data_IF_019167884898
#
_entry.id   IF_019167884898
#
_cell.length_a   1.000
_cell.length_b   1.000
_cell.length_c   1.000
_cell.angle_alpha   90.00
_cell.angle_beta   90.00
_cell.angle_gamma   90.00
#
_symmetry.space_group_name_H-M   'P 1'
#
loop_
_entity.id
_entity.type
_entity.pdbx_description
1 polymer ?
#
# COMPACT_ATOMS: atom_id res chain seq x y z
N UNK A 1 -13.53 -15.35 20.65
CA UNK A 1 -12.74 -16.36 20.74
C UNK A 1 -11.29 -15.25 20.25
N UNK A 2 -10.53 -15.08 20.48
CA UNK A 2 -9.22 -14.29 19.56
C UNK A 2 -8.00 -15.27 19.89
N UNK A 3 -8.10 -16.15 18.30
CA UNK A 3 -7.52 -16.78 18.18
C UNK A 3 -5.94 -16.27 17.62
N UNK A 4 -4.90 -16.21 18.71
CA UNK A 4 -3.32 -15.49 18.53
C UNK A 4 -2.98 -16.59 17.48
N UNK A 5 -2.64 -15.50 16.25
CA UNK A 5 -1.71 -16.12 15.25
C UNK A 5 -0.30 -16.10 15.80
N UNK A 6 0.35 -17.17 16.01
CA UNK A 6 1.68 -17.40 16.38
C UNK A 6 2.44 -16.87 15.57
N UNK A 7 2.76 -15.42 15.43
CA UNK A 7 3.47 -14.52 14.49
C UNK A 7 4.97 -15.23 14.69
N UNK A 8 5.68 -15.41 14.18
CA UNK A 8 7.26 -15.99 13.91
C UNK A 8 7.72 -14.47 13.90
N UNK A 9 7.73 -14.22 15.30
CA UNK A 9 8.72 -13.11 15.18
C UNK A 9 10.04 -12.90 15.41
N UNK A 10 10.23 -12.15 14.04
CA UNK A 10 11.43 -12.28 13.42
C UNK A 10 12.24 -10.86 14.05
N UNK A 11 12.31 -10.68 14.82
CA UNK A 11 12.78 -9.49 16.16
C UNK A 11 14.20 -9.33 15.43
N UNK A 12 14.24 -7.73 15.48
CA UNK A 12 15.39 -7.35 15.39
C UNK A 12 15.92 -7.41 16.78
N UNK A 13 17.21 -7.18 16.39
CA UNK A 13 17.68 -6.59 17.97
C UNK A 13 18.21 -5.54 18.43
N UNK A 14 17.35 -4.25 17.57
CA UNK A 14 17.83 -2.72 17.64
C UNK A 14 16.20 -2.68 17.92
N UNK A 15 16.16 -2.30 19.33
CA UNK A 15 14.74 -1.21 19.41
C UNK A 15 14.30 -0.18 18.61
N UNK A 16 12.51 0.27 18.14
CA UNK A 16 12.53 1.58 17.33
C UNK A 16 10.98 1.43 17.26
N UNK A 17 10.46 1.58 16.27
CA UNK A 17 8.96 2.26 15.92
C UNK A 17 8.42 1.03 14.91
N UNK A 18 9.33 0.12 14.50
CA UNK A 18 9.73 -0.36 13.61
C UNK A 18 9.70 -1.96 14.16
N UNK A 19 8.39 -2.86 13.45
CA UNK A 19 8.04 -4.63 13.72
C UNK A 19 7.84 -5.29 12.65
N UNK A 20 8.39 -5.98 12.62
CA UNK A 20 8.48 -6.75 11.27
C UNK A 20 7.93 -8.65 11.71
N UNK A 21 7.57 -9.33 11.08
CA UNK A 21 7.64 -10.87 10.93
C UNK A 21 6.88 -11.47 9.63
N UNK A 22 6.88 -12.64 9.67
CA UNK A 22 6.40 -13.50 8.94
C UNK A 22 4.51 -14.07 9.40
N UNK A 23 4.07 -13.53 8.99
CA UNK A 23 2.46 -13.36 9.68
C UNK A 23 1.34 -14.30 8.47
N UNK A 24 0.55 -14.36 8.64
CA UNK A 24 -0.72 -14.93 7.67
C UNK A 24 -1.67 -14.18 8.07
N UNK A 25 -2.22 -13.55 6.43
CA UNK A 25 -3.51 -13.05 6.03
C UNK A 25 -4.14 -13.81 5.34
N UNK A 26 -5.54 -13.68 5.33
CA UNK A 26 -6.55 -14.87 4.88
C UNK A 26 -6.22 -16.04 4.41
N UNK A 27 -4.81 -16.99 4.89
CA UNK A 27 -4.08 -18.18 4.85
C UNK A 27 -3.33 -18.23 3.68
N UNK A 28 -2.40 -16.78 3.52
CA UNK A 28 -1.69 -16.45 2.77
C UNK A 28 -0.56 -15.85 3.98
N UNK A 29 0.89 -16.27 3.97
CA UNK A 29 1.81 -16.28 4.46
C UNK A 29 2.60 -14.72 4.07
N UNK A 30 3.12 -14.03 4.42
CA UNK A 30 3.76 -12.50 4.38
C UNK A 30 4.62 -12.16 5.14
N UNK A 31 5.33 -11.03 4.68
CA UNK A 31 6.20 -10.55 4.98
C UNK A 31 5.64 -9.24 5.66
N UNK A 32 4.88 -9.18 7.21
CA UNK A 32 3.59 -8.03 7.48
C UNK A 32 5.10 -7.05 8.75
N UNK A 33 4.33 -6.14 7.90
CA UNK A 33 5.50 -4.79 8.85
C UNK A 33 4.88 -3.80 9.03
N UNK A 34 4.70 -3.65 10.62
CA UNK A 34 4.28 -2.03 11.42
C UNK A 34 5.01 -1.00 11.58
N UNK A 35 4.74 -0.08 11.21
CA UNK A 35 5.35 1.38 11.73
C UNK A 35 4.68 2.06 12.28
N UNK A 36 4.74 2.02 13.83
CA UNK A 36 3.76 2.64 14.75
C UNK A 36 4.30 2.70 15.86
N UNK A 37 4.08 3.51 17.14
CA UNK A 37 3.82 3.12 18.75
C UNK A 37 5.07 4.52 19.05
N UNK A 38 5.79 4.62 19.56
CA UNK A 38 6.52 5.84 20.49
C UNK A 38 6.85 6.85 19.48
N UNK A 39 7.05 8.17 19.52
CA UNK A 39 7.16 8.90 19.20
C UNK A 39 6.54 9.52 17.62
N UNK A 40 5.24 8.86 18.07
CA UNK A 40 4.39 8.62 16.37
C UNK A 40 5.12 8.16 15.63
N UNK A 41 5.74 6.97 15.72
CA UNK A 41 6.60 6.44 14.81
C UNK A 41 7.14 6.70 13.53
N UNK A 42 8.41 8.03 14.73
CA UNK A 42 9.38 8.42 13.93
C UNK A 42 10.15 7.44 13.62
N UNK A 43 10.66 7.43 11.97
CA UNK A 43 11.97 6.80 12.08
C UNK A 43 13.32 7.09 12.06
N UNK A 44 14.12 6.17 13.07
CA UNK A 44 15.12 6.28 13.13
C UNK A 44 16.19 5.27 12.31
N UNK A 45 17.87 5.96 12.78
CA UNK A 45 18.57 4.77 11.40
C UNK A 45 17.83 3.32 11.93
N UNK A 46 17.63 2.32 13.38
CA UNK A 46 17.48 1.14 13.05
C UNK A 46 16.45 0.87 12.45
N UNK A 47 15.32 1.85 12.43
CA UNK A 47 13.90 1.42 11.76
C UNK A 47 14.18 1.18 10.47
N UNK A 48 15.18 2.02 10.06
CA UNK A 48 15.48 1.85 8.53
C UNK A 48 15.49 0.67 8.00
N UNK A 49 17.18 0.22 8.96
CA UNK A 49 17.35 -1.03 9.15
C UNK A 49 16.37 -2.14 9.33
N UNK A 50 15.45 -1.89 10.20
CA UNK A 50 14.13 -3.37 10.45
C UNK A 50 13.77 -2.92 8.98
N UNK A 51 13.58 -2.29 8.15
CA UNK A 51 12.45 -2.13 7.28
C UNK A 51 13.62 -3.00 5.92
N UNK A 52 14.88 -2.75 5.40
CA UNK A 52 15.35 -3.14 4.97
C UNK A 52 15.49 -4.53 4.92
N UNK A 53 15.66 -5.07 6.62
CA UNK A 53 15.69 -6.28 6.71
C UNK A 53 13.87 -6.78 6.39
N UNK A 54 13.43 -5.98 6.94
CA UNK A 54 11.56 -7.14 6.33
C UNK A 54 12.05 -7.15 4.73
N UNK A 55 12.07 -5.72 4.41
CA UNK A 55 12.03 -5.75 2.35
C UNK A 55 13.19 -6.76 1.89
N UNK A 56 14.54 -7.44 2.35
CA UNK A 56 15.12 -8.52 1.95
C UNK A 56 14.79 -9.89 2.72
N UNK A 57 13.75 -9.88 3.18
CA UNK A 57 13.00 -10.99 3.98
C UNK A 57 11.77 -11.53 3.07
N UNK A 58 11.02 -10.76 2.57
CA UNK A 58 10.13 -10.63 1.55
C UNK A 58 10.34 -11.50 0.65
N UNK A 59 11.75 -10.95 -0.11
CA UNK A 59 12.35 -11.08 -1.52
C UNK A 59 12.65 -12.19 -0.91
N UNK A 60 13.58 -12.56 -0.56
CA UNK A 60 14.08 -13.86 -0.67
C UNK A 60 13.47 -15.04 -0.16
N UNK A 61 12.95 -15.09 0.52
CA UNK A 61 11.83 -15.67 1.04
C UNK A 61 10.83 -16.12 0.03
N UNK A 62 10.23 -14.87 -1.18
CA UNK A 62 9.44 -14.99 -2.23
C UNK A 62 7.68 -14.61 -1.52
N UNK A 63 8.07 -14.35 -0.28
CA UNK A 63 6.73 -13.44 0.39
C UNK A 63 5.82 -12.11 0.08
N UNK A 64 4.64 -11.75 -0.44
CA UNK A 64 4.47 -10.88 -0.06
C UNK A 64 4.93 -9.89 1.14
N UNK A 65 4.75 -8.70 0.91
CA UNK A 65 5.30 -7.74 1.50
C UNK A 65 4.68 -6.71 1.93
N UNK A 66 3.88 -6.85 3.26
CA UNK A 66 2.72 -6.11 3.60
C UNK A 66 2.86 -5.06 4.38
N UNK A 67 2.97 -3.88 4.81
CA UNK A 67 2.89 -2.60 5.52
C UNK A 67 1.97 -1.68 5.57
N UNK A 68 1.48 -2.26 7.43
CA UNK A 68 0.94 -1.12 8.15
C UNK A 68 1.82 0.23 8.38
N UNK A 69 1.53 1.52 7.73
CA UNK A 69 2.03 2.51 8.44
C UNK A 69 1.44 3.96 8.93
N UNK A 70 2.01 3.66 10.18
CA UNK A 70 1.62 5.79 10.61
C UNK A 70 3.04 6.06 11.23
N UNK A 71 3.71 7.00 10.76
CA UNK A 71 4.90 7.54 10.62
C UNK A 71 4.70 9.47 10.56
N UNK A 72 5.14 9.67 11.72
CA UNK A 72 5.65 11.79 11.28
C UNK A 72 6.53 11.52 10.78
N UNK A 73 7.35 10.37 10.11
CA UNK A 73 8.74 10.99 9.18
C UNK A 73 9.93 10.63 10.28
N UNK A 74 11.12 11.44 9.43
CA UNK A 74 12.18 11.00 10.06
C UNK A 74 12.74 11.44 11.77
N UNK A 75 12.71 10.91 12.67
CA UNK A 75 13.51 11.46 13.53
C UNK A 75 14.40 12.39 13.51
N UNK A 76 14.17 13.71 13.79
CA UNK A 76 15.32 14.83 13.75
C UNK A 76 16.10 15.07 14.29
N UNK A 77 15.58 14.64 15.54
CA UNK A 77 17.58 14.40 16.54
C UNK A 77 18.16 13.17 15.93
N UNK A 78 17.87 12.74 15.62
CA UNK A 78 19.05 11.86 14.65
C UNK A 78 19.47 11.74 13.42
N UNK A 79 19.17 13.36 12.73
CA UNK A 79 19.97 14.06 12.03
C UNK A 79 20.03 13.09 10.63
N UNK A 80 20.95 13.55 9.76
CA UNK A 80 21.87 12.51 8.56
C UNK A 80 21.57 10.94 8.82
N UNK A 81 21.47 10.63 9.91
CA UNK A 81 21.80 9.06 11.11
C UNK A 81 19.96 8.26 10.35
N UNK A 82 19.02 9.16 10.29
CA UNK A 82 17.35 8.74 10.23
C UNK A 82 17.68 8.97 8.49
N UNK A 83 17.89 9.49 7.94
CA UNK A 83 17.97 10.04 6.33
C UNK A 83 18.62 8.86 5.77
N UNK A 84 19.85 8.29 6.22
CA UNK A 84 20.51 7.27 5.71
C UNK A 84 19.88 6.27 5.99
N UNK A 85 19.21 5.61 6.88
CA UNK A 85 18.33 4.39 7.42
C UNK A 85 17.34 4.78 6.33
N UNK A 86 16.45 5.24 6.26
CA UNK A 86 15.30 5.71 5.28
C UNK A 86 15.77 5.02 3.82
N UNK A 87 17.03 5.78 3.66
CA UNK A 87 17.68 5.38 2.37
C UNK A 87 17.78 4.24 2.13
N UNK A 88 18.27 3.29 3.03
CA UNK A 88 18.80 2.04 3.07
C UNK A 88 17.83 0.87 2.57
N UNK A 89 16.53 1.67 3.24
CA UNK A 89 15.12 1.06 3.56
C UNK A 89 14.36 0.59 1.90
N UNK A 90 14.61 2.06 1.16
CA UNK A 90 13.63 2.41 0.12
C UNK A 90 14.43 1.66 -1.00
N UNK A 91 16.23 1.58 -1.17
CA UNK A 91 17.07 0.95 -1.65
C UNK A 91 16.31 -0.96 -2.17
N UNK A 92 15.81 -1.22 -0.48
CA UNK A 92 15.33 -2.68 -0.31
C UNK A 92 14.15 -3.00 -0.53
N UNK A 93 12.88 -1.86 -0.27
CA UNK A 93 11.77 -2.09 -1.34
C UNK A 93 12.16 -2.07 -3.17
N UNK A 94 12.98 -1.00 -3.71
CA UNK A 94 13.23 -1.12 -4.74
C UNK A 94 13.15 -1.91 -5.22
N UNK A 95 14.26 -2.97 -4.57
CA UNK A 95 14.44 -4.46 -4.86
C UNK A 95 13.94 -5.57 -5.10
N UNK A 96 12.61 -5.44 -4.35
CA UNK A 96 11.32 -6.24 -4.15
C UNK A 96 10.45 -6.00 -5.41
N UNK A 97 10.64 -4.69 -5.98
CA UNK A 97 9.63 -4.27 -6.91
C UNK A 97 9.67 -4.85 -8.38
N UNK A 98 8.92 -5.79 -9.01
CA UNK A 98 8.80 -7.00 -9.58
C UNK A 98 8.72 -8.09 -9.05
N UNK A 99 9.36 -8.80 -8.00
CA UNK A 99 9.67 -9.67 -7.58
C UNK A 99 8.77 -10.28 -6.26
N UNK A 100 8.02 -9.26 -5.52
CA UNK A 100 7.23 -9.76 -4.96
C UNK A 100 5.72 -8.44 -5.38
N UNK A 101 4.73 -8.66 -4.55
CA UNK A 101 3.34 -7.74 -4.74
C UNK A 101 4.31 -7.05 -3.08
N UNK A 102 4.08 -5.73 -3.18
CA UNK A 102 4.11 -4.75 -1.76
C UNK A 102 2.77 -4.15 -1.78
N UNK A 103 2.29 -4.29 -0.67
CA UNK A 103 1.14 -3.55 -0.31
C UNK A 103 1.05 -2.77 1.05
N UNK A 104 0.93 -1.59 1.13
CA UNK A 104 0.98 -0.48 2.26
C UNK A 104 -0.65 -0.45 2.45
N UNK A 105 -0.56 -0.33 3.46
CA UNK A 105 -1.69 0.18 4.45
C UNK A 105 -1.96 1.08 5.29
N UNK A 106 -2.16 2.45 5.02
CA UNK A 106 -2.29 3.63 5.54
C UNK A 106 -3.04 3.70 6.93
N UNK A 107 -2.37 3.66 8.05
CA UNK A 107 -3.46 3.16 9.48
C UNK A 107 -3.36 4.69 10.59
N UNK A 108 -2.48 5.81 9.97
CA UNK A 108 -2.90 6.78 10.58
C UNK A 108 -1.79 8.02 9.77
N UNK A 109 -1.33 9.49 10.69
CA UNK A 109 -0.20 10.41 9.51
C UNK A 109 0.79 9.47 9.04
N UNK A 110 0.69 9.46 7.96
CA UNK A 110 1.85 9.33 7.35
C UNK A 110 2.79 10.18 6.44
N UNK A 111 3.93 10.98 7.14
CA UNK A 111 4.35 12.05 6.51
C UNK A 111 6.16 12.01 6.05
N UNK A 112 6.51 12.59 5.21
CA UNK A 112 7.99 12.50 4.65
C UNK A 112 8.39 11.26 3.66
N UNK A 113 9.52 11.20 4.35
CA UNK A 113 10.04 9.68 3.90
C UNK A 113 8.97 8.12 4.06
N UNK A 114 8.19 7.97 4.71
CA UNK A 114 7.36 7.28 5.14
C UNK A 114 6.29 6.98 3.82
N UNK A 115 5.51 8.57 3.76
CA UNK A 115 4.90 8.99 2.32
C UNK A 115 5.78 8.57 0.93
N UNK A 116 6.78 8.77 1.06
CA UNK A 116 7.02 8.34 -0.33
C UNK A 116 7.58 6.98 -0.84
N UNK A 117 7.32 5.87 0.43
CA UNK A 117 7.57 4.64 0.36
C UNK A 117 6.17 3.89 -0.42
N UNK A 118 5.11 4.67 -0.42
CA UNK A 118 3.57 4.42 -0.99
C UNK A 118 3.63 4.39 -2.21
N UNK A 119 4.92 4.87 -3.19
CA UNK A 119 5.32 5.34 -4.13
C UNK A 119 5.89 4.17 -5.18
N UNK A 120 6.38 2.96 -3.72
CA UNK A 120 6.77 2.21 -4.77
C UNK A 120 6.25 0.74 -4.44
N UNK A 121 5.03 0.75 -3.28
CA UNK A 121 4.18 -0.54 -3.49
C UNK A 121 3.06 -0.70 -4.67
N UNK A 122 3.06 -1.80 -4.82
CA UNK A 122 1.79 -2.13 -6.09
C UNK A 122 0.49 -1.84 -5.54
N UNK A 123 0.22 -1.95 -4.36
CA UNK A 123 -1.45 -1.11 -3.86
C UNK A 123 -0.90 -0.22 -2.99
N UNK A 124 -1.83 0.47 -2.67
CA UNK A 124 -2.29 1.21 -1.31
C UNK A 124 -3.35 1.52 -0.86
N UNK A 125 -3.70 0.35 0.48
CA UNK A 125 -4.96 1.23 0.87
C UNK A 125 -4.65 2.23 2.16
N UNK A 126 -5.72 3.00 1.97
CA UNK A 126 -5.67 4.11 3.44
C UNK A 126 -7.26 3.88 4.08
N UNK A 127 -6.77 3.99 5.42
CA UNK A 127 -8.12 3.92 6.33
C UNK A 127 -8.48 5.42 6.21
N UNK A 128 -9.82 5.55 6.41
CA UNK A 128 -10.36 6.51 6.58
C UNK A 128 -10.26 7.85 7.55
N UNK A 129 -10.41 8.78 7.36
CA UNK A 129 -9.73 9.95 8.64
C UNK A 129 -7.81 9.70 8.31
N UNK A 130 -7.10 9.07 7.72
CA UNK A 130 -6.14 9.31 7.79
C UNK A 130 -5.60 10.26 6.70
N UNK A 131 -3.96 10.13 6.72
CA UNK A 131 -3.63 11.49 5.45
C UNK A 131 -1.92 10.88 5.12
N UNK A 132 -1.56 11.29 3.89
CA UNK A 132 0.08 11.41 3.40
C UNK A 132 0.13 12.11 2.93
N UNK A 133 1.52 12.80 3.06
CA UNK A 133 2.09 13.82 2.50
C UNK A 133 3.44 13.95 2.70
N UNK A 134 4.22 14.02 1.36
CA UNK A 134 6.03 14.30 1.92
C UNK A 134 6.23 16.06 2.46
N UNK A 135 5.55 16.94 1.92
CA UNK A 135 5.64 18.07 2.50
C UNK A 135 4.18 18.49 3.12
N UNK A 136 3.65 18.84 4.18
CA UNK A 136 2.80 19.31 5.23
C UNK A 136 2.26 20.32 4.98
N UNK A 137 0.97 20.92 5.20
CA UNK A 137 0.25 21.76 4.94
C UNK A 137 1.04 23.19 4.72
N UNK A 138 1.57 23.23 6.11
CA UNK A 138 2.54 24.38 6.23
C UNK A 138 3.27 24.72 4.71
N UNK A 139 4.08 23.94 4.94
CA UNK A 139 5.13 24.00 3.58
C UNK A 139 4.74 24.55 2.40
N UNK A 140 3.38 23.78 2.10
CA UNK A 140 2.89 23.83 0.74
C UNK A 140 2.60 25.36 0.71
N UNK A 141 2.04 25.81 2.06
CA UNK A 141 1.08 26.90 2.08
C UNK A 141 2.21 28.47 1.89
N UNK A 142 3.31 27.93 2.29
CA UNK A 142 4.69 28.86 2.02
C UNK A 142 5.15 29.41 1.11
N UNK A 143 4.98 28.28 0.16
CA UNK A 143 5.46 28.16 -0.83
C UNK A 143 4.17 28.49 -2.10
N UNK A 144 3.14 28.23 -2.05
CA UNK A 144 1.88 28.74 -3.44
C UNK A 144 0.99 29.73 -2.49
N UNK A 145 1.36 30.04 -1.33
CA UNK A 145 0.24 31.34 -0.49
C UNK A 145 -1.11 30.76 -0.30
N UNK A 146 -1.59 28.84 -0.55
CA UNK A 146 -2.68 28.69 -0.50
C UNK A 146 -2.92 27.82 0.56
N UNK A 147 -3.80 28.31 1.43
CA UNK A 147 -4.00 27.23 2.82
C UNK A 147 -4.86 25.68 2.46
N UNK A 148 -3.76 24.72 3.08
CA UNK A 148 -4.73 23.63 2.88
C UNK A 148 -4.28 22.93 4.65
N UNK A 149 -5.85 22.09 4.72
CA UNK A 149 -5.78 21.35 5.45
C UNK A 149 -5.29 19.95 5.21
N UNK A 150 -5.15 18.88 6.62
CA UNK A 150 -4.54 17.54 6.32
C UNK A 150 -5.26 16.73 4.86
N UNK A 151 -6.40 16.75 5.59
CA UNK A 151 -7.53 15.77 4.77
C UNK A 151 -7.21 16.30 2.87
N UNK A 152 -7.40 17.92 3.05
CA UNK A 152 -7.68 18.71 1.53
C UNK A 152 -6.13 18.42 0.62
N UNK A 153 -4.71 18.10 1.23
CA UNK A 153 -3.50 17.81 1.00
C UNK A 153 -3.33 16.69 0.26
N UNK A 154 -3.78 15.67 1.72
CA UNK A 154 -3.15 13.87 1.45
C UNK A 154 -4.28 13.33 2.35
N UNK A 155 -5.11 13.35 2.58
CA UNK A 155 -6.40 12.88 3.12
C UNK A 155 -7.19 11.81 2.04
N UNK A 156 -7.00 10.34 2.49
CA UNK A 156 -7.86 9.17 1.98
C UNK A 156 -8.28 9.33 0.66
N UNK A 157 -9.40 10.29 0.64
CA UNK A 157 -10.38 10.69 -0.30
C UNK A 157 -9.64 11.61 -1.40
N UNK A 158 -8.97 12.23 -0.74
CA UNK A 158 -7.97 13.17 -1.74
C UNK A 158 -6.98 12.26 -2.71
N UNK A 159 -6.51 11.67 -2.15
CA UNK A 159 -5.85 9.97 -2.63
C UNK A 159 -5.95 9.34 -3.49
N UNK A 160 -7.36 8.68 -3.07
CA UNK A 160 -8.44 7.79 -3.84
C UNK A 160 -9.20 8.69 -5.23
N UNK A 161 -9.37 9.41 -5.27
CA UNK A 161 -10.30 10.41 -6.15
C UNK A 161 -9.18 11.36 -7.05
N UNK A 162 -7.91 11.92 -6.66
CA UNK A 162 -7.62 13.05 -7.19
C UNK A 162 -6.07 12.62 -7.70
N UNK A 163 -5.48 12.19 -6.85
CA UNK A 163 -4.15 11.45 -6.81
C UNK A 163 -3.79 10.54 -7.59
N UNK A 164 -4.54 9.36 -6.94
CA UNK A 164 -4.14 8.17 -7.33
C UNK A 164 -3.37 7.18 -6.82
N UNK A 165 -2.85 7.92 -5.81
CA UNK A 165 -1.99 7.28 -4.55
C UNK A 165 -2.76 6.30 -3.92
N UNK A 166 -3.84 6.14 -3.45
CA UNK A 166 -4.69 5.26 -2.72
C UNK A 166 -5.36 4.40 -3.55
N UNK A 167 -5.40 3.54 -4.23
CA UNK A 167 -6.14 2.54 -4.92
C UNK A 167 -7.48 1.83 -3.81
N UNK A 168 -7.32 1.85 -2.84
CA UNK A 168 -8.62 1.72 -2.12
C UNK A 168 -8.51 2.47 -1.05
N UNK A 169 -10.19 2.54 -0.54
CA UNK A 169 -10.21 3.15 0.96
C UNK A 169 -11.11 2.27 2.04
N UNK A 170 -10.73 2.24 2.82
CA UNK A 170 -11.49 1.36 3.89
C UNK A 170 -11.62 2.14 5.56
N UNK A 171 -12.81 1.87 6.57
CA UNK A 171 -13.10 2.40 7.87
C UNK A 171 -12.02 2.51 8.60
N UNK A 172 -12.01 1.02 8.38
CA UNK A 172 -10.61 0.64 9.41
C UNK A 172 -10.03 -0.58 9.39
N UNK A 173 -9.16 -0.64 10.72
CA UNK A 173 -7.93 -1.70 10.73
C UNK A 173 -8.34 -3.08 9.88
N UNK A 174 -9.97 -3.96 10.50
CA UNK A 174 -10.16 -4.77 10.07
C UNK A 174 -10.39 -5.08 8.41
N UNK A 175 -11.76 -3.92 8.14
CA UNK A 175 -11.33 -4.00 6.75
C UNK A 175 -10.66 -3.88 5.85
N UNK A 176 -9.26 -2.92 6.45
CA UNK A 176 -7.71 -3.07 5.60
C UNK A 176 -7.49 -4.38 5.24
N UNK A 177 -7.68 -5.08 6.24
CA UNK A 177 -7.60 -7.06 6.24
C UNK A 177 -7.81 -7.57 5.63
N UNK A 178 -9.16 -7.56 5.48
CA UNK A 178 -10.26 -8.52 4.84
C UNK A 178 -9.81 -7.99 3.05
N UNK A 179 -9.76 -6.65 3.24
CA UNK A 179 -9.49 -5.91 1.67
C UNK A 179 -8.05 -6.37 1.08
N UNK A 180 -6.58 -6.49 1.92
CA UNK A 180 -5.61 -7.02 1.58
C UNK A 180 -5.43 -8.47 1.13
N UNK A 181 -6.68 -9.06 2.17
CA UNK A 181 -6.84 -10.51 2.03
C UNK A 181 -7.30 -10.99 0.41
N UNK A 182 -8.31 -10.16 0.27
CA UNK A 182 -8.73 -10.05 -1.01
C UNK A 182 -7.70 -9.70 -2.25
N UNK A 183 -6.88 -9.05 -2.27
CA UNK A 183 -6.03 -8.50 -3.13
C UNK A 183 -4.99 -9.40 -3.16
N UNK A 184 -4.46 -10.41 -2.17
CA UNK A 184 -3.71 -11.15 -2.12
C UNK A 184 -4.55 -12.68 -3.19
N UNK A 185 -5.51 -12.51 -2.82
CA UNK A 185 -6.40 -13.43 -3.52
C UNK A 185 -5.91 -13.42 -5.14
N UNK A 186 -5.74 -12.31 -5.81
CA UNK A 186 -5.60 -12.25 -7.16
C UNK A 186 -4.41 -12.14 -7.58
N UNK A 187 -3.44 -12.20 -6.63
CA UNK A 187 -1.89 -11.56 -6.94
C UNK A 187 -1.00 -13.09 -6.47
N UNK A 188 0.03 -13.47 -7.29
CA UNK A 188 0.80 -14.82 -6.98
C UNK A 188 1.53 -13.91 -5.69
N UNK A 189 2.67 -14.86 -5.12
CA UNK A 189 3.35 -14.75 -3.91
C UNK A 189 4.82 -14.09 -4.97
N UNK A 190 5.13 -14.18 -6.23
CA UNK A 190 5.95 -13.83 -6.32
C UNK A 190 6.37 -14.26 -7.81
N UNK A 191 6.66 -13.30 -8.45
CA UNK A 191 7.13 -13.51 -10.17
C UNK A 191 7.29 -14.74 -10.81
N UNK A 192 8.00 -15.38 -10.08
CA UNK A 192 7.89 -16.59 -10.59
C UNK A 192 7.29 -17.80 -10.51
N UNK A 193 5.88 -17.56 -9.95
CA UNK A 193 4.35 -18.03 -9.85
C UNK A 193 3.02 -17.69 -10.74
N UNK A 194 2.45 -18.73 -11.03
CA UNK A 194 1.34 -18.49 -12.04
C UNK A 194 0.48 -17.68 -10.95
N UNK A 195 -0.52 -16.85 -11.55
CA UNK A 195 -1.51 -15.74 -10.97
C UNK A 195 -2.14 -17.31 -9.99
N UNK A 196 -3.10 -16.43 -9.42
CA UNK A 196 -4.28 -17.72 -9.17
C UNK A 196 -5.10 -17.41 -10.35
N UNK A 197 -6.06 -18.70 -10.62
CA UNK A 197 -7.23 -18.77 -11.57
C UNK A 197 -8.03 -19.22 -11.11
N UNK A 198 -9.65 -18.84 -11.17
CA UNK A 198 -10.76 -18.61 -10.67
C UNK A 198 -11.68 -19.75 -11.83
N UNK A 199 -11.96 -20.75 -11.61
CA UNK A 199 -12.75 -20.82 -12.87
C UNK A 199 -14.29 -20.75 -13.34
N UNK A 200 -14.05 -19.78 -14.32
CA UNK A 200 -15.15 -19.11 -14.82
C UNK A 200 -15.76 -19.97 -15.35
N UNK A 201 -17.00 -19.76 -16.27
CA UNK A 201 -17.82 -19.75 -16.88
C UNK A 201 -17.72 -19.21 -18.19
N UNK A 202 -17.56 -18.28 -18.25
CA UNK A 202 -17.77 -17.49 -19.39
C UNK A 202 -17.09 -18.14 -20.26
N UNK A 203 -17.72 -18.10 -21.79
CA UNK A 203 -16.64 -18.69 -22.81
C UNK A 203 -15.75 -17.79 -23.31
N UNK A 204 -14.33 -18.37 -23.46
CA UNK A 204 -13.11 -17.60 -24.11
C UNK A 204 -13.04 -16.38 -25.05
N UNK A 205 -14.47 -17.36 -25.83
CA UNK A 205 -14.56 -16.23 -26.97
C UNK A 205 -16.14 -15.46 -27.22
N UNK A 206 -16.57 -15.43 -25.80
CA UNK A 206 -18.03 -14.55 -25.94
C UNK A 206 -17.55 -13.29 -26.52
N UNK A 207 -18.61 -12.79 -27.92
CA UNK A 207 -18.86 -11.62 -28.32
C UNK A 207 -19.66 -10.32 -27.07
N UNK A 208 -18.89 -9.69 -27.18
CA UNK A 208 -19.47 -8.31 -25.93
C UNK A 208 -19.92 -7.01 -27.15
N UNK A 209 -20.81 -7.11 -28.09
CA UNK A 209 -21.29 -6.23 -28.87
C UNK A 209 -21.69 -5.05 -28.11
N UNK A 210 -22.04 -4.92 -26.85
CA UNK A 210 -22.66 -3.78 -25.77
C UNK A 210 -22.05 -3.09 -25.69
N UNK A 211 -20.36 -4.00 -25.70
CA UNK A 211 -19.54 -2.73 -24.88
C UNK A 211 -19.11 -1.31 -26.02
N UNK A 212 -19.00 -1.78 -27.17
CA UNK A 212 -19.24 -1.13 -28.26
C UNK A 212 -20.45 -0.39 -28.22
N UNK A 213 -21.66 -0.47 -28.01
CA UNK A 213 -22.16 0.30 -27.96
C UNK A 213 -22.61 1.49 -26.78
N UNK A 214 -21.47 1.16 -26.02
CA UNK A 214 -21.28 2.48 -24.43
C UNK A 214 -20.69 3.37 -24.85
N UNK A 215 -19.92 2.97 -25.99
CA UNK A 215 -18.71 3.92 -26.67
C UNK A 215 -19.62 5.28 -27.47
N UNK A 216 -19.61 6.51 -27.09
CA UNK A 216 -19.83 7.52 -27.75
C UNK A 216 -18.68 7.66 -28.98
N UNK A 217 -19.83 7.78 -30.01
CA UNK A 217 -19.53 7.53 -31.77
C UNK A 217 -18.61 9.45 -31.86
N UNK A 218 -19.48 10.64 -30.93
CA UNK A 218 -18.45 11.78 -30.81
C UNK A 218 -17.00 11.45 -30.23
N UNK A 219 -15.65 12.29 -30.40
CA UNK A 219 -14.43 12.12 -29.93
C UNK A 219 -14.91 13.02 -28.59
N UNK A 220 -15.87 13.81 -28.56
CA UNK A 220 -15.81 14.90 -27.24
C UNK A 220 -16.92 14.56 -26.48
N UNK A 221 -17.47 12.95 -26.64
CA UNK A 221 -18.34 12.32 -25.69
C UNK A 221 -17.53 11.57 -24.44
N UNK A 222 -18.29 11.55 -23.78
CA UNK A 222 -17.75 11.27 -21.98
C UNK A 222 -18.91 9.77 -21.79
N UNK A 223 -17.93 9.08 -21.41
CA UNK A 223 -18.59 7.82 -20.73
C UNK A 223 -18.08 6.75 -19.56
N UNK A 224 -18.49 6.65 -18.70
CA UNK A 224 -18.06 5.31 -18.01
C UNK A 224 -17.39 4.18 -18.55
N UNK A 225 -15.87 4.04 -17.75
CA UNK A 225 -15.60 2.99 -18.79
C UNK A 225 -16.05 1.48 -17.66
N UNK A 226 -16.38 1.90 -16.65
CA UNK A 226 -16.62 0.69 -15.84
C UNK A 226 -17.54 -0.30 -16.19
N UNK A 227 -18.93 0.71 -17.18
CA UNK A 227 -19.38 -0.20 -17.97
C UNK A 227 -19.42 -1.02 -18.72
N UNK A 228 -18.34 -0.25 -19.65
CA UNK A 228 -17.48 -1.31 -21.10
C UNK A 228 -16.71 -2.25 -20.21
N UNK A 229 -16.14 -2.22 -19.20
CA UNK A 229 -15.38 -2.89 -18.22
C UNK A 229 -16.33 -4.20 -17.83
N UNK A 230 -17.49 -3.69 -17.09
CA UNK A 230 -18.01 -4.60 -16.78
C UNK A 230 -19.03 -5.86 -17.86
N UNK A 231 -18.82 -5.44 -19.30
CA UNK A 231 -19.20 -6.19 -20.52
C UNK A 231 -18.04 -6.72 -20.53
N UNK A 232 -16.71 -6.63 -20.44
CA UNK A 232 -15.45 -7.42 -20.86
C UNK A 232 -15.24 -8.52 -20.13
N UNK A 233 -15.21 -8.25 -18.78
CA UNK A 233 -14.95 -8.98 -17.61
C UNK A 233 -15.59 -10.52 -17.19
N UNK A 234 -15.04 -11.20 -16.47
CA UNK A 234 -16.14 -12.70 -16.29
C UNK A 234 -17.45 -12.55 -14.96
N UNK A 235 -18.33 -12.82 -15.86
CA UNK A 235 -19.55 -12.41 -14.35
C UNK A 235 -19.81 -11.34 -14.46
N UNK A 236 -19.63 -10.21 -15.15
CA UNK A 236 -19.54 -8.88 -14.78
C UNK A 236 -18.74 -8.40 -13.40
N UNK A 237 -17.31 -9.20 -12.59
CA UNK A 237 -17.15 -8.63 -11.81
C UNK A 237 -15.82 -7.59 -12.01
N UNK A 238 -16.10 -6.27 -11.45
CA UNK A 238 -15.12 -5.61 -11.22
C UNK A 238 -14.73 -5.20 -9.66
#
# INVERSE_FOLDING_TARGET
MTGGTDRVGLRSLTGGTVSFGVDEVHGRHVVLVEISGEDRGSLRPADGENLAVAARTARDQRLPLVCFVASSGAAVDEGVGAVHGWGTAAREFVACSGVVPIIFCVTGPTVSGPALLLGLADMVVMIDDTFAFVSGPRMVSQFTGEEFSNEGLGGSTMHERTTGVAHFTCTDRDGAVDLIGELLSYLPDHTDTAPPCWPSGDPVDRPTPEAGDLIPTTTTGSYDVRDVLSCVVDDGHL
#
